data_IF_076742956114
#
_entry.id   IF_076742956114
#
_cell.length_a   1.000
_cell.length_b   1.000
_cell.length_c   1.000
_cell.angle_alpha   90.00
_cell.angle_beta   90.00
_cell.angle_gamma   90.00
#
_symmetry.space_group_name_H-M   'P 1'
#
loop_
_entity.id
_entity.type
_entity.pdbx_description
1 polymer ?
#
# COMPACT_ATOMS: atom_id res chain seq x y z
N UNK A 1 1.12 -14.09 0.12
CA UNK A 1 1.25 -15.47 0.98
C UNK A 1 0.37 -15.51 1.97
N UNK A 2 0.35 -14.30 2.61
CA UNK A 2 -0.72 -14.21 3.95
C UNK A 2 -1.99 -14.56 3.64
N UNK A 3 -2.45 -14.09 2.54
CA UNK A 3 -3.74 -14.02 2.05
C UNK A 3 -4.43 -15.23 1.27
N UNK A 4 -3.38 -15.59 0.64
CA UNK A 4 -3.31 -16.96 -0.21
C UNK A 4 -4.25 -17.81 0.62
N UNK A 5 -5.43 -18.21 -0.98
CA UNK A 5 -6.67 -19.24 -0.41
C UNK A 5 -7.14 -18.86 0.71
N UNK A 6 -7.25 -17.74 1.08
CA UNK A 6 -8.22 -16.80 2.43
C UNK A 6 -9.27 -15.95 1.83
N UNK A 7 -10.61 -15.89 2.64
CA UNK A 7 -10.93 -14.99 1.73
C UNK A 7 -10.97 -13.39 2.30
N UNK A 8 -9.99 -12.93 2.23
CA UNK A 8 -9.54 -11.76 2.31
C UNK A 8 -9.26 -11.09 0.89
N UNK A 9 -9.72 -10.12 0.53
CA UNK A 9 -8.93 -8.90 -0.28
C UNK A 9 -7.45 -8.75 -0.33
N UNK A 10 -6.67 -9.27 -1.12
CA UNK A 10 -4.99 -8.67 -0.97
C UNK A 10 -4.70 -7.19 -0.82
N UNK A 11 -5.34 -7.03 -1.95
CA UNK A 11 -5.70 -4.95 -2.54
C UNK A 11 -6.22 -4.40 -1.16
N UNK A 12 -6.92 -4.56 -0.25
CA UNK A 12 -7.62 -4.09 0.60
C UNK A 12 -6.18 -4.36 2.07
N UNK A 13 -5.81 -5.14 2.19
CA UNK A 13 -4.75 -5.25 3.16
C UNK A 13 -3.83 -4.59 3.06
N UNK A 14 -2.98 -4.59 1.95
CA UNK A 14 -1.96 -4.04 1.47
C UNK A 14 -2.19 -2.63 1.58
N UNK A 15 -3.44 -2.14 1.18
CA UNK A 15 -4.13 -0.38 1.12
C UNK A 15 -3.83 -0.18 2.49
N UNK A 16 -5.02 -0.90 3.67
CA UNK A 16 -4.61 -0.47 4.98
C UNK A 16 -3.09 -0.77 6.00
N UNK A 17 -2.45 -1.50 5.21
CA UNK A 17 -1.24 -1.57 5.80
C UNK A 17 -0.36 -0.20 5.70
N UNK A 18 -0.47 0.32 4.47
CA UNK A 18 0.24 1.63 3.92
C UNK A 18 -0.46 2.92 4.68
N UNK A 19 -1.80 2.98 4.82
CA UNK A 19 -2.50 3.60 5.41
C UNK A 19 -2.12 3.72 6.83
N UNK A 20 -2.47 2.89 7.56
CA UNK A 20 -2.14 2.91 8.91
C UNK A 20 -0.22 2.90 9.97
N UNK A 21 0.59 2.29 8.76
CA UNK A 21 1.52 2.46 8.94
C UNK A 21 2.52 4.08 8.61
N UNK A 22 1.83 4.68 7.97
CA UNK A 22 2.42 6.06 7.32
C UNK A 22 3.33 5.36 5.72
N UNK A 23 3.04 4.35 5.53
CA UNK A 23 4.04 3.50 3.96
C UNK A 23 4.77 3.01 5.14
N UNK A 24 4.97 2.45 6.37
CA UNK A 24 5.73 1.78 7.09
C UNK A 24 7.14 2.93 7.41
N UNK A 25 7.16 3.91 7.92
CA UNK A 25 7.82 4.68 8.47
C UNK A 25 7.08 5.42 9.78
N UNK A 26 6.24 4.63 10.20
CA UNK A 26 5.70 5.21 11.82
C UNK A 26 6.81 4.00 13.03
N UNK A 27 7.32 5.19 13.74
CA UNK A 27 7.90 4.13 14.97
C UNK A 27 7.25 2.71 15.17
N UNK A 28 5.67 2.39 14.89
CA UNK A 28 4.92 1.33 15.62
C UNK A 28 5.47 0.41 14.32
N UNK A 29 5.68 0.60 12.99
CA UNK A 29 5.70 -0.11 12.40
C UNK A 29 6.66 -0.60 11.60
N UNK A 30 7.81 0.09 12.01
CA UNK A 30 9.53 0.43 11.92
C UNK A 30 9.73 -1.23 12.93
N UNK A 31 11.26 -1.62 12.56
CA UNK A 31 12.05 -2.41 13.79
C UNK A 31 11.99 -1.55 14.97
N UNK A 32 12.12 -2.33 15.89
CA UNK A 32 12.23 -4.08 16.01
C UNK A 32 10.11 -4.41 16.52
N UNK A 33 9.24 -3.59 15.80
CA UNK A 33 7.81 -3.67 16.22
C UNK A 33 7.17 -4.21 15.28
N UNK A 34 7.55 -3.79 14.25
CA UNK A 34 6.81 -4.52 12.68
C UNK A 34 5.37 -4.27 12.78
N UNK A 35 4.67 -3.79 13.68
CA UNK A 35 2.87 -3.81 13.61
C UNK A 35 2.66 -2.98 12.25
N UNK A 36 2.20 -3.36 11.44
CA UNK A 36 2.01 -3.08 9.98
C UNK A 36 0.37 -2.20 10.46
N UNK A 37 -0.55 -2.18 11.43
CA UNK A 37 -2.05 -1.94 11.42
C UNK A 37 -2.43 -1.50 12.73
N UNK A 38 -1.29 -1.18 13.48
CA UNK A 38 -1.69 -0.43 14.80
C UNK A 38 -2.74 -1.19 15.82
N UNK A 39 -2.40 -2.67 15.95
CA UNK A 39 -3.06 -3.71 16.71
C UNK A 39 -2.61 -3.33 18.20
N UNK A 40 -3.60 -3.13 18.95
CA UNK A 40 -3.23 -3.29 20.15
C UNK A 40 -3.41 -4.48 20.89
N UNK A 41 -2.72 -4.52 21.71
CA UNK A 41 -2.82 -5.63 22.97
C UNK A 41 -1.02 -6.69 22.73
N UNK A 42 -1.17 -7.79 22.85
CA UNK A 42 -0.05 -8.36 22.76
C UNK A 42 -0.28 -9.46 21.92
N UNK A 43 1.08 -9.86 21.31
CA UNK A 43 1.59 -10.53 20.07
C UNK A 43 2.01 -11.94 21.31
N UNK A 44 1.83 -13.26 21.48
CA UNK A 44 2.79 -13.79 22.09
C UNK A 44 3.74 -13.54 23.46
N UNK A 45 2.17 -12.75 23.79
CA UNK A 45 3.08 -11.76 24.93
C UNK A 45 3.88 -10.71 24.88
N UNK A 46 4.28 -10.24 23.93
CA UNK A 46 5.05 -9.27 23.17
C UNK A 46 4.16 -7.80 22.49
N UNK A 47 4.85 -6.96 23.53
CA UNK A 47 4.25 -5.72 23.61
C UNK A 47 4.68 -4.03 23.65
N UNK A 48 5.01 -2.86 22.50
CA UNK A 48 5.43 -2.05 22.68
C UNK A 48 4.44 -1.19 23.41
N UNK A 49 4.36 -0.49 24.63
CA UNK A 49 3.97 0.80 25.03
C UNK A 49 4.06 2.10 24.46
N UNK A 50 3.21 2.68 23.80
CA UNK A 50 3.39 4.04 22.82
C UNK A 50 1.90 5.01 23.59
N UNK A 51 2.49 6.45 22.90
CA UNK A 51 1.32 6.91 23.18
C UNK A 51 0.53 7.28 21.91
N UNK A 52 -0.47 7.76 21.89
CA UNK A 52 -1.59 7.45 21.16
C UNK A 52 -3.00 8.29 20.92
N UNK A 53 -3.29 8.57 20.03
CA UNK A 53 -4.51 9.60 19.85
C UNK A 53 -5.46 8.72 20.00
N UNK A 54 -6.88 8.64 21.48
CA UNK A 54 -8.10 8.20 20.79
C UNK A 54 -9.19 9.14 20.39
N UNK A 55 -10.11 8.61 19.51
CA UNK A 55 -11.35 9.74 19.28
C UNK A 55 -12.52 9.55 20.30
N UNK A 56 -12.45 10.50 21.27
CA UNK A 56 -13.62 10.13 21.83
C UNK A 56 -15.17 10.70 21.25
N UNK A 57 -15.01 10.63 20.18
CA UNK A 57 -16.72 11.15 19.49
C UNK A 57 -16.51 12.72 18.76
N UNK A 58 -17.05 13.04 17.77
CA UNK A 58 -16.89 14.21 17.21
C UNK A 58 -15.61 14.71 17.20
N UNK A 59 -14.67 14.50 16.95
CA UNK A 59 -13.52 14.63 16.84
C UNK A 59 -12.64 15.46 18.02
N UNK A 60 -13.04 14.59 19.19
CA UNK A 60 -12.17 15.12 20.44
C UNK A 60 -11.37 13.83 20.50
N UNK A 61 -9.92 14.30 20.48
CA UNK A 61 -9.24 13.69 20.66
C UNK A 61 -8.48 13.36 22.06
N UNK A 62 -8.04 12.58 22.51
CA UNK A 62 -7.43 12.68 23.68
C UNK A 62 -6.04 11.58 23.75
N UNK A 63 -5.19 11.71 24.28
CA UNK A 63 -3.82 11.41 24.32
C UNK A 63 -3.64 9.91 25.86
N UNK A 64 -3.22 8.67 25.48
CA UNK A 64 -3.14 7.70 26.67
C UNK A 64 -1.75 6.98 25.83
N UNK A 65 -1.15 6.13 26.82
CA UNK A 65 -0.54 5.68 26.41
C UNK A 65 -1.27 4.18 26.40
N UNK A 66 -0.66 3.00 25.52
CA UNK A 66 -1.56 1.81 24.94
C UNK A 66 -0.62 1.02 24.58
N UNK A 67 -0.72 -0.20 24.75
CA UNK A 67 -0.04 -1.05 24.54
C UNK A 67 -0.18 -1.71 23.06
N UNK A 68 0.63 -1.83 22.69
CA UNK A 68 0.53 -2.60 21.12
C UNK A 68 1.28 -3.46 20.47
N UNK A 69 0.91 -4.71 19.63
CA UNK A 69 1.30 -6.20 19.51
C UNK A 69 2.92 -5.73 18.91
N UNK A 70 4.00 -6.13 19.43
CA UNK A 70 5.13 -6.61 18.84
C UNK A 70 5.12 -7.67 18.16
N UNK A 71 5.59 -7.76 16.94
CA UNK A 71 5.35 -8.73 15.87
C UNK A 71 7.08 -8.89 15.38
N UNK A 72 7.44 -10.13 15.40
CA UNK A 72 9.12 -11.05 15.07
C UNK A 72 9.33 -10.15 13.96
N UNK A 73 8.52 -10.03 12.68
CA UNK A 73 8.76 -9.64 11.42
C UNK A 73 7.19 -9.08 10.76
N UNK A 74 7.14 -8.85 10.12
CA UNK A 74 6.49 -8.25 9.18
C UNK A 74 4.85 -9.50 8.55
N UNK A 75 5.78 -10.30 8.40
CA UNK A 75 4.80 -11.47 8.21
C UNK A 75 3.80 -11.81 9.01
N UNK A 76 4.97 -12.45 10.47
CA UNK A 76 3.37 -12.48 11.56
C UNK A 76 2.44 -11.09 11.54
N UNK A 77 2.68 -9.86 11.07
CA UNK A 77 1.97 -8.82 11.52
C UNK A 77 0.66 -9.10 10.33
N UNK A 78 0.69 -9.20 8.90
CA UNK A 78 0.07 -9.26 7.81
C UNK A 78 -0.92 -10.62 8.69
N UNK A 79 -0.24 -11.93 8.82
CA UNK A 79 -0.99 -13.17 8.91
C UNK A 79 -1.88 -12.68 10.00
N UNK A 80 -1.53 -11.95 10.89
CA UNK A 80 -2.27 -11.93 12.57
C UNK A 80 -3.71 -11.08 11.98
N UNK A 81 -3.48 -9.60 10.92
CA UNK A 81 -4.35 -9.12 10.59
C UNK A 81 -5.27 -9.74 9.71
N UNK A 82 -5.25 -11.04 8.81
CA UNK A 82 -5.72 -11.79 8.55
C UNK A 82 -6.56 -12.55 8.87
N UNK A 83 -6.49 -12.81 10.24
CA UNK A 83 -6.99 -13.67 11.12
C UNK A 83 -8.14 -12.96 12.02
N UNK A 84 -7.62 -11.98 11.64
CA UNK A 84 -8.13 -10.91 12.69
C UNK A 84 -9.71 -10.60 11.89
N UNK A 85 -9.15 -10.31 10.74
CA UNK A 85 -10.38 -9.88 9.48
C UNK A 85 -11.21 -11.60 9.51
N UNK A 86 -10.76 -12.81 9.44
CA UNK A 86 -11.43 -13.79 9.15
C UNK A 86 -12.24 -14.49 10.53
N UNK A 87 -11.31 -14.19 11.54
CA UNK A 87 -12.15 -14.94 12.72
C UNK A 87 -13.21 -14.11 13.40
N UNK A 88 -12.99 -12.59 13.01
CA UNK A 88 -13.55 -11.14 14.03
C UNK A 88 -12.61 -10.69 15.38
N UNK A 89 -13.81 -10.48 16.24
CA UNK A 89 -13.64 -9.68 17.39
C UNK A 89 -13.70 -10.84 18.85
N UNK A 90 -13.26 -10.66 19.99
CA UNK A 90 -13.16 -11.53 20.89
C UNK A 90 -15.11 -11.45 21.25
N UNK A 91 -15.80 -12.01 21.53
CA UNK A 91 -17.26 -12.28 21.72
C UNK A 91 -17.72 -11.96 20.35
N UNK A 92 -17.37 -11.63 19.31
CA UNK A 92 -18.20 -10.98 17.95
C UNK A 92 -17.04 -12.12 16.40
N UNK A 93 -17.15 -13.01 16.24
CA UNK A 93 -16.23 -13.95 15.31
C UNK A 93 -16.53 -13.25 13.71
N UNK A 94 -17.98 -12.78 13.27
CA UNK A 94 -18.27 -12.49 12.32
C UNK A 94 -18.32 -10.96 12.25
N UNK A 95 -17.53 -9.80 12.88
CA UNK A 95 -18.02 -8.91 12.83
C UNK A 95 -17.11 -7.91 11.73
N UNK A 96 -16.21 -8.76 10.72
CA UNK A 96 -15.52 -8.10 9.54
C UNK A 96 -15.86 -9.36 8.14
N UNK A 97 -16.83 -10.21 8.46
CA UNK A 97 -17.75 -10.85 7.59
C UNK A 97 -18.56 -10.42 6.13
N UNK A 98 -18.58 -9.17 6.50
CA UNK A 98 -19.10 -8.62 5.13
C UNK A 98 -17.77 -7.84 4.23
N UNK A 99 -16.86 -7.99 4.75
CA UNK A 99 -15.82 -7.42 4.10
C UNK A 99 -14.78 -8.79 3.48
N UNK A 100 -15.26 -9.98 3.46
CA UNK A 100 -14.91 -11.02 3.14
C UNK A 100 -15.47 -11.38 1.23
N UNK A 101 -14.19 -11.74 0.73
CA UNK A 101 -14.40 -11.86 -0.64
C UNK A 101 -16.07 -12.99 -1.39
N UNK A 102 -16.14 -13.83 -0.53
CA UNK A 102 -17.46 -14.89 -0.50
C UNK A 102 -18.47 -14.00 -0.36
N UNK A 103 -18.69 -12.83 0.21
CA UNK A 103 -20.14 -11.85 0.89
C UNK A 103 -19.71 -10.29 0.27
N UNK A 104 -19.04 -10.05 -0.77
CA UNK A 104 -18.87 -8.80 -1.57
C UNK A 104 -18.07 -8.95 -3.32
N UNK A 105 -19.28 -8.22 -3.52
CA UNK A 105 -18.88 -8.37 -5.24
C UNK A 105 -17.38 -7.68 -5.65
N UNK A 106 -17.10 -6.90 -4.85
CA UNK A 106 -15.81 -6.14 -5.26
C UNK A 106 -15.16 -5.55 -3.64
N UNK A 107 -13.78 -5.03 -3.59
CA UNK A 107 -12.97 -4.37 -2.51
C UNK A 107 -13.53 -3.21 -2.56
N UNK A 108 -14.45 -2.35 -3.23
CA UNK A 108 -14.92 -1.64 -1.99
C UNK A 108 -16.12 -1.70 -2.01
N UNK A 109 -17.21 -2.91 -1.79
CA UNK A 109 -17.68 -3.11 -1.11
C UNK A 109 -17.34 -3.71 0.64
N UNK A 110 -16.08 -4.13 0.09
CA UNK A 110 -15.47 -4.45 1.60
C UNK A 110 -14.45 -3.76 2.29
N UNK A 111 -14.15 -2.21 1.80
CA UNK A 111 -13.53 -1.42 2.06
C UNK A 111 -14.83 -0.78 2.79
N UNK A 112 -15.96 -0.32 2.33
CA UNK A 112 -16.94 0.83 2.81
C UNK A 112 -17.53 -0.45 4.20
N UNK A 113 -17.47 -1.59 3.84
CA UNK A 113 -18.02 -2.10 5.28
C UNK A 113 -16.72 -1.97 6.38
N UNK A 114 -15.64 -2.03 5.78
CA UNK A 114 -14.20 -1.72 7.07
C UNK A 114 -14.37 -0.77 7.67
N UNK A 115 -15.09 0.35 6.95
CA UNK A 115 -15.80 2.08 7.32
C UNK A 115 -16.23 1.76 8.54
N UNK A 116 -16.49 2.51 9.39
CA UNK A 116 -16.49 2.29 10.76
C UNK A 116 -17.00 1.27 11.77
N UNK A 117 -16.10 0.24 10.69
CA UNK A 117 -15.83 -0.73 11.93
C UNK A 117 -14.57 -0.96 12.52
N UNK A 118 -13.68 -0.98 11.02
CA UNK A 118 -12.16 -0.86 11.57
C UNK A 118 -11.35 0.61 11.18
N UNK A 119 -11.89 1.38 11.21
CA UNK A 119 -11.93 2.81 11.35
C UNK A 119 -12.64 4.02 11.67
N UNK A 120 -12.74 4.89 12.36
CA UNK A 120 -14.35 5.68 12.96
C UNK A 120 -13.90 6.49 12.01
N UNK A 121 -13.50 7.12 10.59
CA UNK A 121 -13.02 7.86 9.50
C UNK A 121 -13.85 8.01 8.80
N UNK A 122 -14.66 8.45 8.68
CA UNK A 122 -15.82 8.41 7.33
C UNK A 122 -15.19 7.86 6.07
N UNK A 123 -14.12 8.72 6.02
CA UNK A 123 -13.91 8.75 4.26
C UNK A 123 -12.73 7.54 4.49
N UNK A 124 -12.70 6.89 5.42
CA UNK A 124 -11.63 5.63 5.08
C UNK A 124 -11.78 4.60 3.92
N UNK A 125 -13.01 4.40 2.99
CA UNK A 125 -12.97 3.65 2.03
C UNK A 125 -12.24 4.33 1.06
N UNK A 126 -12.48 5.62 0.58
CA UNK A 126 -12.11 6.74 -0.22
C UNK A 126 -10.65 6.47 -0.15
N UNK A 127 -9.54 6.40 0.92
CA UNK A 127 -8.91 6.65 1.16
C UNK A 127 -7.94 5.01 1.13
N UNK A 128 -8.54 3.70 1.30
CA UNK A 128 -8.05 2.78 0.99
C UNK A 128 -7.89 2.72 -0.72
N UNK A 129 -9.52 2.88 -1.34
CA UNK A 129 -9.92 2.62 -2.74
C UNK A 129 -8.87 3.24 -3.57
N UNK A 130 -8.19 4.77 -2.97
CA UNK A 130 -7.28 5.88 -3.56
C UNK A 130 -6.26 4.84 -3.78
N UNK A 131 -5.66 4.49 -2.59
CA UNK A 131 -4.80 3.56 -2.26
C UNK A 131 -4.48 2.18 -3.59
N UNK A 132 -5.07 1.60 -3.25
CA UNK A 132 -5.60 0.48 -4.25
C UNK A 132 -5.71 0.74 -5.84
N UNK A 133 -6.12 1.93 -6.07
CA UNK A 133 -6.10 2.25 -7.59
C UNK A 133 -4.99 2.87 -8.07
N UNK A 134 -4.63 3.77 -7.14
CA UNK A 134 -3.17 4.54 -7.62
C UNK A 134 -2.12 3.34 -8.02
N UNK A 135 -2.35 2.59 -7.24
CA UNK A 135 -1.23 1.42 -7.21
C UNK A 135 -1.47 -0.13 -7.51
N UNK A 136 -2.50 -0.32 -8.31
CA UNK A 136 -2.97 -0.77 -9.23
C UNK A 136 -3.00 -2.59 -8.20
N UNK A 137 -3.39 -2.31 -6.94
CA UNK A 137 -3.22 -3.94 -6.21
C UNK A 137 -3.90 -4.99 -6.54
N UNK A 138 -5.48 -4.73 -7.04
CA UNK A 138 -6.19 -5.81 -7.18
C UNK A 138 -5.55 -6.78 -7.95
N UNK A 139 -4.38 -7.01 -8.65
CA UNK A 139 -3.83 -7.50 -9.42
C UNK A 139 -3.57 -8.52 -8.58
N UNK A 140 -3.52 -8.58 -7.17
CA UNK A 140 -3.08 -9.57 -6.22
C UNK A 140 -4.45 -9.72 -5.67
N UNK A 141 -5.13 -9.75 -5.80
CA UNK A 141 -6.39 -10.43 -5.46
C UNK A 141 -6.77 -11.79 -5.78
N UNK A 142 -6.27 -12.11 -7.16
CA UNK A 142 -6.72 -13.74 -7.49
C UNK A 142 -5.35 -14.38 -7.46
N UNK A 143 -4.59 -14.54 -6.56
CA UNK A 143 -4.25 -15.57 -5.79
C UNK A 143 -2.81 -16.32 -6.71
N UNK A 144 -2.37 -15.50 -7.45
CA UNK A 144 -1.18 -16.40 -8.07
C UNK A 144 -0.16 -15.20 -8.29
N UNK A 145 0.21 -15.95 -7.06
CA UNK A 145 2.09 -15.51 -7.01
C UNK A 145 3.31 -15.61 -8.34
N UNK A 146 2.58 -16.56 -9.26
CA UNK A 146 2.98 -17.28 -10.13
C UNK A 146 2.68 -16.00 -11.38
N UNK A 147 1.57 -15.58 -11.43
CA UNK A 147 1.59 -14.65 -12.46
C UNK A 147 2.32 -13.42 -12.48
N UNK A 148 3.10 -12.88 -11.41
CA UNK A 148 4.03 -12.12 -10.95
C UNK A 148 5.44 -12.37 -11.80
N UNK A 149 5.85 -13.29 -11.82
CA UNK A 149 7.17 -14.49 -12.55
C UNK A 149 6.70 -14.46 -14.33
N UNK A 150 5.58 -14.90 -14.22
CA UNK A 150 4.96 -14.48 -16.01
C UNK A 150 4.76 -13.26 -16.41
N UNK A 151 4.24 -12.31 -15.59
CA UNK A 151 3.95 -11.27 -15.94
C UNK A 151 5.05 -10.06 -16.48
N UNK A 152 6.03 -10.57 -16.17
CA UNK A 152 7.95 -10.01 -16.47
C UNK A 152 8.13 -10.06 -17.73
N UNK A 153 8.01 -11.73 -18.13
CA UNK A 153 8.22 -11.70 -19.43
C UNK A 153 7.26 -11.77 -20.46
N UNK A 154 6.29 -11.18 -20.62
CA UNK A 154 5.29 -10.96 -21.79
C UNK A 154 5.29 -9.02 -22.14
N UNK A 155 5.50 -8.33 -21.11
CA UNK A 155 5.61 -7.06 -21.82
C UNK A 155 6.59 -6.78 -22.18
N UNK A 156 7.60 -6.99 -23.35
CA UNK A 156 7.94 -6.48 -24.16
C UNK A 156 7.63 -6.08 -25.78
N UNK A 157 6.43 -6.14 -25.88
CA UNK A 157 6.45 -5.57 -26.81
C UNK A 157 5.06 -3.96 -26.88
N UNK A 158 5.46 -2.98 -26.69
CA UNK A 158 4.72 -1.95 -26.72
C UNK A 158 5.23 -1.17 -27.25
N UNK A 159 5.47 -1.46 -28.92
CA UNK A 159 5.76 0.24 -29.69
C UNK A 159 5.63 1.67 -29.29
N UNK A 160 6.75 2.50 -29.05
CA UNK A 160 6.64 3.95 -28.82
C UNK A 160 5.06 4.35 -29.46
N UNK A 161 3.89 5.32 -28.77
CA UNK A 161 2.90 4.96 -29.44
C UNK A 161 2.82 6.41 -28.18
N UNK A 162 1.88 7.30 -28.98
CA UNK A 162 1.19 8.83 -28.39
C UNK A 162 -0.34 8.11 -27.83
N UNK A 163 -0.39 8.88 -26.56
CA UNK A 163 -2.47 8.77 -26.03
C UNK A 163 -2.49 10.21 -26.24
N UNK A 164 -3.83 10.46 -26.50
CA UNK A 164 -4.50 11.66 -26.29
C UNK A 164 -5.10 11.91 -25.21
N UNK A 165 -4.81 12.75 -23.87
CA UNK A 165 -5.85 12.48 -22.72
C UNK A 165 -7.26 13.12 -23.01
N UNK A 166 -7.91 12.60 -22.86
CA UNK A 166 -9.57 12.25 -22.76
C UNK A 166 -10.16 13.16 -21.42
N UNK A 167 -11.63 13.61 -21.14
CA UNK A 167 -11.62 13.91 -20.10
C UNK A 167 -11.84 13.01 -19.65
N UNK A 168 -11.48 13.06 -18.21
CA UNK A 168 -11.88 12.04 -16.71
C UNK A 168 -10.72 11.04 -16.59
N UNK A 169 -9.72 10.93 -17.37
CA UNK A 169 -8.51 10.59 -17.68
C UNK A 169 -7.56 10.81 -16.47
N UNK A 170 -6.37 9.86 -15.45
CA UNK A 170 -5.83 10.44 -15.02
C UNK A 170 -4.38 8.98 -15.57
N UNK A 171 -3.42 9.81 -15.00
CA UNK A 171 -1.93 8.91 -15.76
C UNK A 171 -1.85 7.55 -15.30
N UNK A 172 -2.93 7.69 -14.18
CA UNK A 172 -2.68 5.66 -13.99
C UNK A 172 -3.81 4.86 -14.36
N UNK A 173 -5.02 5.44 -15.11
CA UNK A 173 -5.49 5.22 -16.04
C UNK A 173 -5.53 5.00 -17.45
N UNK A 174 -4.64 6.23 -18.13
CA UNK A 174 -3.55 5.72 -19.37
C UNK A 174 -2.85 4.96 -19.36
N UNK A 175 -1.34 4.71 -18.13
CA UNK A 175 -1.29 3.75 -18.18
C UNK A 175 -1.18 2.58 -18.29
N UNK A 176 -2.52 2.24 -17.16
CA UNK A 176 -3.30 0.62 -17.83
C UNK A 176 -3.83 0.40 -19.10
N UNK A 177 -4.32 1.75 -19.87
CA UNK A 177 -4.78 1.49 -20.90
C UNK A 177 -3.75 1.30 -22.04
N UNK A 178 -2.64 1.95 -21.85
CA UNK A 178 -1.76 1.59 -23.09
C UNK A 178 -0.41 0.80 -22.15
N UNK A 179 -0.75 -0.28 -21.62
CA UNK A 179 0.38 -1.42 -20.71
C UNK A 179 1.41 -0.73 -19.97
N UNK A 180 1.64 0.70 -20.26
CA UNK A 180 2.61 1.21 -19.49
C UNK A 180 2.74 1.49 -18.04
N UNK A 181 4.08 1.86 -17.40
CA UNK A 181 4.03 1.62 -15.75
C UNK A 181 3.75 3.17 -16.08
N UNK A 182 3.49 3.91 -14.68
CA UNK A 182 2.95 5.25 -14.32
C UNK A 182 4.32 6.02 -14.02
N UNK A 183 5.42 5.45 -14.07
CA UNK A 183 6.48 5.92 -13.89
C UNK A 183 7.50 6.54 -15.34
N UNK A 184 7.16 5.37 -15.95
CA UNK A 184 7.87 5.40 -17.58
C UNK A 184 6.73 6.35 -17.87
N UNK A 185 5.49 6.75 -17.79
CA UNK A 185 4.82 7.60 -18.55
C UNK A 185 5.11 8.98 -17.64
N UNK A 186 5.30 9.64 -16.43
CA UNK A 186 6.28 10.07 -16.02
C UNK A 186 7.34 10.74 -16.59
N UNK A 187 8.45 9.53 -16.44
CA UNK A 187 9.28 9.83 -17.14
C UNK A 187 9.33 10.62 -18.70
N UNK A 188 9.29 9.70 -19.39
CA UNK A 188 9.47 10.09 -20.83
C UNK A 188 7.96 11.47 -21.23
N UNK A 189 7.30 11.78 -20.38
CA UNK A 189 6.88 12.94 -20.80
C UNK A 189 7.24 14.17 -19.51
N UNK A 190 8.19 14.13 -18.89
CA UNK A 190 8.68 15.24 -17.79
C UNK A 190 8.02 15.55 -17.11
N UNK A 191 6.75 14.48 -16.54
CA UNK A 191 5.91 14.66 -15.63
C UNK A 191 6.03 14.50 -14.15
N UNK A 192 5.44 14.83 -12.98
CA UNK A 192 5.66 14.29 -11.78
C UNK A 192 4.58 13.84 -11.31
N UNK A 193 4.02 12.94 -10.29
CA UNK A 193 3.03 12.54 -9.54
C UNK A 193 2.13 13.96 -8.70
N UNK A 194 2.78 15.19 -9.04
CA UNK A 194 1.51 16.21 -8.58
C UNK A 194 1.32 16.68 -10.24
N UNK A 195 1.15 16.31 -11.06
CA UNK A 195 1.64 16.80 -12.46
C UNK A 195 -0.09 16.87 -12.85
N UNK A 196 -0.92 17.93 -12.95
CA UNK A 196 -2.40 18.16 -13.85
C UNK A 196 -2.02 17.13 -15.25
N UNK A 197 -2.95 16.53 -15.76
CA UNK A 197 -2.53 16.40 -17.06
C UNK A 197 -4.09 17.07 -17.34
N UNK A 198 -4.73 17.19 -18.71
CA UNK A 198 -5.33 17.84 -19.16
C UNK A 198 -5.91 16.91 -20.34
N UNK A 199 -7.28 17.19 -20.57
CA UNK A 199 -8.05 16.40 -22.30
C UNK A 199 -7.35 17.68 -22.90
N UNK A 200 -7.05 16.98 -24.33
CA UNK A 200 -6.52 16.93 -25.26
C UNK A 200 -5.07 17.20 -25.56
N UNK A 201 -4.06 16.83 -23.83
CA UNK A 201 -2.68 16.93 -23.97
C UNK A 201 -2.49 15.59 -25.03
N UNK A 202 -0.82 15.50 -25.21
CA UNK A 202 -0.27 14.03 -25.84
C UNK A 202 0.73 13.48 -25.16
N UNK A 203 0.54 12.46 -24.71
CA UNK A 203 1.06 11.44 -23.80
C UNK A 203 1.91 10.47 -24.20
N UNK A 204 3.19 10.84 -24.54
CA UNK A 204 4.40 9.73 -25.07
C UNK A 204 3.95 8.50 -24.48
N UNK A 205 3.77 7.42 -24.36
CA UNK A 205 3.87 6.00 -23.83
C UNK A 205 5.28 5.32 -24.17
N UNK A 206 6.37 5.98 -24.48
CA UNK A 206 8.09 5.71 -24.56
C UNK A 206 7.92 4.28 -24.72
N UNK A 207 9.44 3.62 -25.31
CA UNK A 207 9.79 2.13 -25.29
C UNK A 207 10.91 2.86 -24.13
N UNK A 208 11.00 1.98 -23.34
CA UNK A 208 11.68 2.18 -21.70
C UNK A 208 13.50 2.14 -22.53
N UNK A 209 13.83 2.98 -21.82
CA UNK A 209 15.59 3.32 -22.41
C UNK A 209 16.23 2.71 -21.59
N UNK A 210 16.78 1.45 -22.24
CA UNK A 210 17.75 0.47 -21.74
C UNK A 210 18.86 1.03 -20.77
N UNK A 211 18.37 1.19 -19.53
CA UNK A 211 19.46 2.19 -18.63
C UNK A 211 20.86 1.72 -18.77
N UNK A 212 21.83 1.93 -19.37
CA UNK A 212 23.06 1.78 -19.22
C UNK A 212 23.76 2.49 -17.75
N UNK A 213 24.35 1.39 -17.40
CA UNK A 213 24.57 1.56 -15.75
C UNK A 213 25.89 2.46 -16.27
N UNK A 214 25.84 3.63 -16.46
CA UNK A 214 26.79 4.73 -16.07
C UNK A 214 27.38 4.87 -14.69
N UNK A 215 28.63 4.06 -14.01
CA UNK A 215 28.94 4.17 -13.30
C UNK A 215 29.91 4.98 -13.11
N UNK A 216 29.08 6.08 -12.47
CA UNK A 216 30.15 7.05 -12.17
C UNK A 216 31.01 7.02 -10.72
N UNK A 217 32.09 6.90 -10.46
CA UNK A 217 32.62 6.34 -9.44
C UNK A 217 33.01 7.95 -8.96
N UNK A 218 32.18 8.49 -7.58
CA UNK A 218 32.14 9.14 -7.02
C UNK A 218 33.92 9.12 -6.04
N UNK A 219 34.56 9.23 -6.01
CA UNK A 219 35.95 9.67 -5.15
C UNK A 219 35.41 10.59 -4.36
N UNK A 220 35.46 9.70 -3.27
CA UNK A 220 35.22 11.02 -1.77
C UNK A 220 36.34 10.31 -1.24
N UNK A 221 37.49 11.70 -1.33
CA UNK A 221 38.60 11.85 -0.69
C UNK A 221 38.33 12.42 1.32
N UNK A 222 38.45 11.24 1.84
CA UNK A 222 38.10 11.28 3.33
C UNK A 222 39.65 12.46 3.57
N UNK A 223 39.95 13.36 4.03
CA UNK A 223 40.94 13.55 4.86
C UNK A 223 40.56 13.35 6.28
N UNK A 224 42.06 12.47 6.74
CA UNK A 224 42.27 12.01 8.23
C UNK A 224 42.48 13.32 9.03
N UNK A 225 41.81 14.01 9.65
CA UNK A 225 42.77 14.44 11.02
C UNK A 225 43.12 13.69 11.92
N UNK A 226 44.59 14.10 12.29
CA UNK A 226 45.15 13.37 13.40
C UNK A 226 45.16 14.36 14.45
N UNK A 227 44.31 13.51 16.07
CA UNK A 227 44.52 14.40 16.77
C UNK A 227 45.73 13.79 17.60
N UNK A 228 46.37 14.73 17.83
CA UNK A 228 47.80 14.91 18.94
C UNK A 228 47.16 14.97 20.34
N UNK A 229 47.70 14.09 21.12
CA UNK A 229 47.75 13.59 22.36
C UNK A 229 47.41 14.88 23.72
#
# INVERSE_FOLDING_TARGET
QATEGKDVYTSVMIAQAALESAWGTSALSAEPNHNLFGVKGNYNGQSVNMYTLEDAGAQKYYGIYDNFRKYPSYKESMDDYVDKIINGIKGAPLFYSGAWKSRTNSYQDATRYLTGRYATDTAYYAKLNRIIEQYGLTKYDNGTATAIAAGIEERTSSTGGQYTVQAGDTLYGISRKAGVSVDQLLTVNGLSTSSVIRPGQSLSLGTPAKQTNSTVATTVSIKSVSITA
#
